data_IF_005068482217
#
_entry.id   IF_005068482217
#
_cell.length_a   1.000
_cell.length_b   1.000
_cell.length_c   1.000
_cell.angle_alpha   90.00
_cell.angle_beta   90.00
_cell.angle_gamma   90.00
#
_symmetry.space_group_name_H-M   'P 1'
#
loop_
_entity.id
_entity.type
_entity.pdbx_description
1 polymer ?
#
# COMPACT_ATOMS: atom_id res chain seq x y z
N UNK A 1 8.22 -10.91 1.26
CA UNK A 1 9.01 -10.81 0.85
C UNK A 1 10.24 -11.87 1.30
N UNK A 2 11.41 -12.29 1.75
CA UNK A 2 12.45 -12.85 1.95
C UNK A 2 13.39 -11.99 2.71
N UNK A 3 12.84 -11.80 4.01
CA UNK A 3 13.43 -10.75 5.12
C UNK A 3 13.16 -10.85 6.33
N UNK A 4 14.08 -10.75 7.19
CA UNK A 4 14.15 -10.93 8.39
C UNK A 4 14.52 -12.90 8.80
N UNK A 5 15.28 -13.09 7.16
CA UNK A 5 14.81 -14.65 7.85
C UNK A 5 16.30 -15.17 8.59
N UNK A 6 17.20 -14.31 9.04
CA UNK A 6 17.82 -14.62 10.35
C UNK A 6 17.04 -14.75 12.20
N UNK A 7 15.99 -13.62 11.64
CA UNK A 7 14.76 -14.53 12.53
C UNK A 7 13.98 -15.53 12.77
N UNK A 8 13.71 -15.19 11.39
CA UNK A 8 12.07 -16.43 11.25
C UNK A 8 12.74 -17.72 11.04
N UNK A 9 14.43 -17.77 10.75
CA UNK A 9 15.23 -18.95 10.27
C UNK A 9 14.66 -19.48 8.90
N UNK A 10 13.27 -19.30 8.44
CA UNK A 10 13.02 -19.67 7.43
C UNK A 10 11.70 -18.91 6.41
N UNK A 11 11.79 -18.75 5.27
CA UNK A 11 10.73 -18.16 4.60
C UNK A 11 9.28 -18.50 4.93
N UNK A 12 9.29 -19.87 5.22
CA UNK A 12 7.90 -20.80 5.65
C UNK A 12 7.53 -20.58 6.93
N UNK A 13 8.65 -20.22 7.48
CA UNK A 13 8.24 -19.55 9.11
C UNK A 13 7.99 -18.71 9.10
N UNK A 14 8.16 -17.78 8.31
CA UNK A 14 7.58 -16.20 8.07
C UNK A 14 6.35 -16.11 7.85
N UNK A 15 6.06 -16.71 6.88
CA UNK A 15 4.66 -17.24 6.57
C UNK A 15 3.88 -16.97 7.39
N UNK A 16 4.23 -18.44 8.29
CA UNK A 16 3.37 -18.81 9.88
C UNK A 16 3.44 -18.00 10.55
N UNK A 17 4.07 -16.85 10.68
CA UNK A 17 3.91 -16.08 11.68
C UNK A 17 2.91 -14.95 11.37
N UNK A 18 2.76 -14.42 9.90
CA UNK A 18 1.87 -13.91 9.56
C UNK A 18 0.34 -14.41 9.67
N UNK A 19 0.67 -16.13 9.20
CA UNK A 19 -0.31 -16.67 9.30
C UNK A 19 -1.33 -16.37 11.01
N UNK A 20 -0.47 -16.86 11.23
CA UNK A 20 -0.62 -16.51 13.47
C UNK A 20 -1.22 -15.33 13.69
N UNK A 21 -0.53 -13.72 12.99
CA UNK A 21 -0.75 -12.60 13.46
C UNK A 21 -2.24 -12.24 12.85
N UNK A 22 -2.46 -12.66 11.84
CA UNK A 22 -3.82 -12.72 11.13
C UNK A 22 -5.08 -13.07 12.48
N UNK A 23 -4.43 -14.34 12.39
CA UNK A 23 -5.69 -15.29 13.45
C UNK A 23 -5.76 -14.86 14.98
N UNK A 24 -4.65 -13.99 14.83
CA UNK A 24 -4.70 -13.31 16.35
C UNK A 24 -5.92 -12.03 16.36
N UNK A 25 -6.28 -11.65 15.22
CA UNK A 25 -7.40 -10.87 15.32
C UNK A 25 -8.53 -11.53 16.11
N UNK A 26 -9.35 -10.43 16.83
CA UNK A 26 -10.34 -10.98 17.55
C UNK A 26 -11.71 -11.08 16.70
N UNK A 27 -12.59 -11.83 17.41
CA UNK A 27 -13.85 -12.26 16.35
C UNK A 27 -14.54 -11.22 15.93
N UNK A 28 -14.18 -9.88 16.37
CA UNK A 28 -14.87 -8.76 16.17
C UNK A 28 -14.15 -7.80 14.92
N UNK A 29 -13.03 -8.01 14.97
CA UNK A 29 -12.20 -7.38 14.76
C UNK A 29 -11.75 -7.62 13.01
N UNK A 30 -11.32 -7.28 12.06
CA UNK A 30 -11.22 -7.20 10.97
C UNK A 30 -9.53 -7.33 10.11
N UNK A 31 -9.00 -8.23 9.46
CA UNK A 31 -7.96 -8.12 9.03
C UNK A 31 -7.67 -7.56 7.69
N UNK A 32 -7.18 -6.50 7.02
CA UNK A 32 -7.27 -6.02 6.01
C UNK A 32 -5.94 -6.24 5.00
N UNK A 33 -6.02 -7.19 4.03
CA UNK A 33 -5.01 -7.75 3.79
C UNK A 33 -4.92 -7.47 2.05
N UNK A 34 -3.54 -6.98 1.36
CA UNK A 34 -3.03 -6.71 0.11
C UNK A 34 -2.41 -8.36 -0.96
N UNK A 35 -4.03 -8.57 -1.33
CA UNK A 35 -3.88 -9.71 -2.37
C UNK A 35 -2.97 -9.85 -3.46
N UNK A 36 -2.69 -8.67 -4.37
CA UNK A 36 -1.47 -8.63 -4.90
C UNK A 36 -0.38 -9.39 -4.83
N UNK A 37 0.22 -9.48 -3.63
CA UNK A 37 1.63 -10.31 -3.55
C UNK A 37 0.85 -11.62 -3.06
N UNK A 38 1.36 -12.44 -4.13
CA UNK A 38 1.30 -14.03 -3.92
C UNK A 38 0.92 -15.04 -2.70
N UNK A 39 2.10 -14.18 -1.96
CA UNK A 39 2.33 -15.17 -0.65
C UNK A 39 1.48 -14.97 0.30
N UNK A 40 1.15 -13.64 0.36
CA UNK A 40 -0.37 -12.90 1.27
C UNK A 40 -1.78 -13.35 0.99
N UNK A 41 -2.02 -13.87 -0.48
CA UNK A 41 -2.86 -14.46 -0.77
C UNK A 41 -2.89 -15.98 -0.50
N UNK A 42 -1.68 -16.77 -0.44
CA UNK A 42 -1.42 -18.32 0.24
C UNK A 42 -1.97 -18.09 1.47
N UNK A 43 -1.06 -17.26 2.20
CA UNK A 43 -1.32 -17.21 4.12
C UNK A 43 -2.96 -16.79 4.67
N UNK A 44 -3.61 -16.00 3.54
CA UNK A 44 -4.91 -15.60 3.95
C UNK A 44 -6.10 -16.80 3.81
N UNK A 45 -5.48 -17.87 2.37
CA UNK A 45 -6.26 -19.26 2.18
C UNK A 45 -6.37 -19.91 3.28
N UNK A 46 -5.45 -19.80 4.76
CA UNK A 46 -5.16 -20.78 5.52
C UNK A 46 -5.85 -20.52 6.95
N UNK A 47 -6.27 -18.73 6.68
CA UNK A 47 -7.15 -18.41 7.74
C UNK A 47 -8.37 -18.78 7.74
N UNK A 48 -8.60 -19.37 8.58
CA UNK A 48 -10.32 -19.60 9.14
C UNK A 48 -10.72 -18.55 10.10
N UNK A 49 -12.42 -18.70 9.80
CA UNK A 49 -13.03 -17.63 11.27
C UNK A 49 -12.16 -16.26 11.58
N UNK A 50 -11.79 -15.79 10.72
CA UNK A 50 -11.44 -14.49 10.72
C UNK A 50 -12.35 -13.41 9.82
N UNK A 51 -12.76 -12.70 10.19
CA UNK A 51 -12.73 -11.36 9.06
C UNK A 51 -11.79 -10.82 8.24
N UNK A 52 -12.05 -11.02 6.59
CA UNK A 52 -10.64 -10.90 5.88
C UNK A 52 -11.03 -10.08 5.09
N UNK A 53 -10.58 -8.22 4.56
CA UNK A 53 -11.30 -7.23 3.57
C UNK A 53 -10.11 -7.99 2.65
N UNK A 54 -9.73 -8.20 1.83
CA UNK A 54 -8.45 -8.41 0.77
C UNK A 54 -8.77 -6.67 -0.12
N UNK A 55 -8.12 -6.10 -0.23
CA UNK A 55 -7.97 -5.28 -1.63
C UNK A 55 -6.44 -5.41 -2.03
N UNK A 56 -6.37 -4.39 -3.19
CA UNK A 56 -5.13 -4.61 -4.31
C UNK A 56 -5.60 -3.81 -5.72
N UNK A 57 -5.06 -3.92 -6.26
CA UNK A 57 -4.99 -4.15 -8.23
C UNK A 57 -5.84 -4.63 -8.84
N UNK A 58 -5.57 -6.05 -8.23
CA UNK A 58 -5.78 -7.56 -8.59
C UNK A 58 -7.57 -7.36 -8.48
N UNK A 59 -7.91 -8.05 -9.82
CA UNK A 59 -9.98 -7.76 -10.08
C UNK A 59 -10.58 -8.93 -8.95
N UNK A 60 -9.59 -10.35 -8.42
CA UNK A 60 -9.95 -10.82 -7.19
C UNK A 60 -10.15 -10.56 -6.41
N UNK A 61 -9.91 -8.79 -5.62
CA UNK A 61 -9.81 -8.21 -4.03
C UNK A 61 -11.14 -7.90 -3.91
N UNK A 62 -12.09 -8.06 -3.10
CA UNK A 62 -13.13 -7.27 -2.57
C UNK A 62 -13.04 -6.07 -2.75
N UNK A 63 -11.84 -5.08 -2.59
CA UNK A 63 -11.61 -3.79 -2.80
C UNK A 63 -10.67 -3.49 -4.02
N UNK A 64 -10.64 -3.08 -5.04
CA UNK A 64 -9.89 -2.85 -6.15
C UNK A 64 -9.43 -1.65 -6.45
N UNK A 65 -8.45 -1.28 -6.49
CA UNK A 65 -7.95 -0.01 -6.72
C UNK A 65 -7.76 0.12 -8.64
N UNK A 66 -8.60 1.55 -8.85
CA UNK A 66 -8.69 1.86 -10.05
C UNK A 66 -8.08 3.17 -10.14
N UNK A 67 -8.23 3.35 -11.85
CA UNK A 67 -7.96 5.09 -12.56
C UNK A 67 -6.94 5.35 -12.01
N UNK A 68 -5.96 4.60 -11.25
CA UNK A 68 -4.37 5.46 -11.14
C UNK A 68 -3.50 6.40 -12.00
N UNK A 69 -3.56 7.36 -11.36
CA UNK A 69 -2.83 7.86 -11.86
C UNK A 69 -1.74 8.63 -11.09
N UNK A 70 -0.56 9.02 -11.35
CA UNK A 70 1.35 9.32 -10.44
C UNK A 70 0.92 10.11 -11.43
N UNK A 71 2.08 11.52 -11.28
CA UNK A 71 2.23 12.70 -11.23
C UNK A 71 3.39 13.31 -10.06
N UNK A 72 3.95 14.29 -10.54
CA UNK A 72 5.24 15.00 -9.37
C UNK A 72 4.39 15.20 -8.15
N UNK A 73 3.11 15.82 -7.83
CA UNK A 73 2.46 15.74 -7.24
C UNK A 73 2.08 14.66 -5.72
N UNK A 74 1.93 13.72 -6.97
CA UNK A 74 1.13 12.84 -5.88
C UNK A 74 0.27 11.77 -6.66
N UNK A 75 -0.21 11.14 -5.96
CA UNK A 75 -1.00 9.85 -6.69
C UNK A 75 -2.63 10.11 -6.61
N UNK A 76 -2.99 9.88 -7.76
CA UNK A 76 -4.69 9.72 -7.57
C UNK A 76 -5.49 8.92 -8.00
N UNK A 77 -6.36 8.33 -7.47
CA UNK A 77 -7.13 6.58 -7.80
C UNK A 77 -8.58 6.92 -6.67
N UNK A 78 -9.18 5.77 -7.37
CA UNK A 78 -10.46 5.05 -7.12
C UNK A 78 -10.52 4.00 -6.79
N UNK A 79 -11.36 3.59 -5.48
CA UNK A 79 -11.77 2.27 -5.43
C UNK A 79 -13.06 1.91 -5.53
N UNK A 80 -12.72 0.92 -5.92
CA UNK A 80 -14.61 -0.14 -6.67
C UNK A 80 -14.73 -0.90 -4.87
N UNK A 81 -15.53 -0.96 -4.63
CA UNK A 81 -15.99 -1.68 -3.45
C UNK A 81 -17.17 -2.99 -3.94
N UNK A 82 -16.47 -3.60 -4.32
CA UNK A 82 -17.30 -4.82 -4.67
C UNK A 82 -18.23 -5.50 -3.52
N UNK A 83 -17.82 -6.03 -2.68
CA UNK A 83 -18.57 -6.32 -1.10
C UNK A 83 -19.81 -5.16 -0.58
N UNK A 84 -19.70 -3.85 -0.65
CA UNK A 84 -20.33 -2.87 -0.39
C UNK A 84 -21.04 -2.46 -1.56
N UNK A 85 -20.68 -2.78 -2.96
CA UNK A 85 -21.06 -2.47 -4.11
C UNK A 85 -21.17 -0.54 -4.40
N UNK A 86 -19.89 -0.28 -4.09
CA UNK A 86 -19.85 1.01 -4.19
C UNK A 86 -18.41 1.69 -5.08
N UNK A 87 -18.55 2.16 -5.92
CA UNK A 87 -17.78 3.04 -6.49
C UNK A 87 -17.13 4.24 -5.87
N UNK A 88 -16.13 4.53 -4.92
CA UNK A 88 -15.56 5.40 -4.34
C UNK A 88 -14.26 6.41 -5.30
N UNK A 89 -14.42 7.56 -5.99
CA UNK A 89 -14.02 8.14 -6.97
C UNK A 89 -12.91 9.16 -5.94
N UNK A 90 -11.95 9.87 -6.71
CA UNK A 90 -10.71 10.62 -6.58
C UNK A 90 -10.41 10.38 -5.31
N UNK A 91 -9.86 10.05 -4.87
CA UNK A 91 -8.53 10.28 -3.45
C UNK A 91 -7.45 10.19 -4.01
N UNK A 92 -6.72 11.77 -3.14
CA UNK A 92 -5.64 12.02 -3.35
C UNK A 92 -4.47 11.79 -2.34
N UNK A 93 -3.88 11.40 -2.48
CA UNK A 93 -2.24 10.81 -1.34
C UNK A 93 -1.21 12.13 -2.35
N UNK A 94 -0.95 12.87 -1.45
CA UNK A 94 0.69 13.37 -1.97
C UNK A 94 1.95 13.17 -1.75
N UNK A 95 1.83 11.22 -2.10
CA UNK A 95 3.05 10.66 -2.27
C UNK A 95 3.02 10.23 -3.38
N UNK A 96 4.30 9.70 -3.87
CA UNK A 96 4.19 9.34 -5.34
C UNK A 96 4.43 7.66 -5.44
N UNK A 97 3.89 7.06 -6.48
CA UNK A 97 4.19 5.33 -6.49
C UNK A 97 2.94 4.52 -6.09
N UNK A 98 2.73 3.82 -6.83
CA UNK A 98 1.80 2.57 -7.05
C UNK A 98 1.85 2.01 -5.38
N UNK A 99 3.13 1.94 -4.80
CA UNK A 99 3.14 1.10 -3.38
C UNK A 99 2.20 1.82 -2.55
N UNK A 100 2.55 3.48 -2.38
CA UNK A 100 1.90 4.08 -1.65
C UNK A 100 0.63 4.54 -2.23
N UNK A 101 -0.54 4.27 -3.28
CA UNK A 101 -2.23 3.66 -3.09
C UNK A 101 -2.17 2.52 -2.60
N UNK A 102 -1.35 1.65 -2.67
CA UNK A 102 -1.65 0.21 -1.90
C UNK A 102 -1.55 0.82 -0.33
N UNK A 103 -0.75 1.33 0.17
CA UNK A 103 -0.72 1.76 1.51
C UNK A 103 -1.70 2.84 1.96
N UNK A 104 -2.41 3.64 1.29
CA UNK A 104 -3.31 4.67 1.59
C UNK A 104 -4.54 3.82 1.52
N UNK A 105 -4.75 2.60 0.49
CA UNK A 105 -6.13 1.63 0.26
C UNK A 105 -6.19 1.33 1.62
N UNK A 106 -5.41 0.65 2.14
CA UNK A 106 -4.92 -0.10 3.90
C UNK A 106 -5.89 0.72 4.78
N UNK A 107 -5.17 2.42 4.37
CA UNK A 107 -5.48 3.29 6.03
C UNK A 107 -6.85 3.45 5.43
N UNK A 108 -7.60 3.66 4.23
CA UNK A 108 -9.04 4.44 4.22
C UNK A 108 -9.36 2.92 4.39
N UNK A 109 -9.22 2.23 4.26
CA UNK A 109 -10.16 0.52 5.09
C UNK A 109 -9.94 0.75 6.40
N UNK A 110 -9.05 0.76 6.89
CA UNK A 110 -8.83 0.76 8.07
C UNK A 110 -9.59 1.81 9.00
N UNK A 111 -9.73 3.14 8.92
CA UNK A 111 -10.57 4.06 8.77
C UNK A 111 -12.03 3.89 9.06
N UNK A 112 -12.40 3.92 7.50
CA UNK A 112 -13.93 2.71 6.92
C UNK A 112 -14.25 1.94 8.28
N UNK A 113 -13.90 0.73 8.37
CA UNK A 113 -14.04 0.06 9.32
C UNK A 113 -14.17 0.54 10.65
N UNK A 114 -13.87 1.88 11.07
CA UNK A 114 -13.41 2.63 12.30
C UNK A 114 -15.14 3.96 12.25
N UNK A 115 -15.68 3.43 10.73
CA UNK A 115 -17.24 4.55 10.69
C UNK A 115 -16.47 5.64 10.41
N UNK A 116 -15.28 6.27 10.54
CA UNK A 116 -15.27 7.78 9.76
C UNK A 116 -15.59 7.96 8.57
N UNK A 117 -16.11 9.09 8.39
CA UNK A 117 -16.89 9.37 7.03
C UNK A 117 -15.91 9.55 6.04
N UNK A 118 -16.37 9.22 4.78
CA UNK A 118 -15.40 9.37 3.54
C UNK A 118 -15.03 10.59 3.68
N UNK A 119 -15.70 11.42 3.47
CA UNK A 119 -15.27 12.77 3.34
C UNK A 119 -14.02 13.36 4.29
N UNK A 120 -13.73 13.19 5.21
CA UNK A 120 -12.91 13.33 6.14
C UNK A 120 -11.70 12.51 5.90
N UNK A 121 -11.79 11.09 5.73
CA UNK A 121 -10.79 9.76 5.29
C UNK A 121 -9.95 10.85 3.79
N UNK A 122 -11.09 11.39 3.09
CA UNK A 122 -10.38 12.26 2.07
C UNK A 122 -9.35 13.48 1.92
N UNK A 123 -10.30 13.77 3.71
CA UNK A 123 -9.62 15.26 3.87
C UNK A 123 -8.09 15.04 3.93
N UNK A 124 -8.25 13.71 5.18
CA UNK A 124 -6.88 13.64 5.35
C UNK A 124 -6.08 12.94 4.61
N UNK A 125 -6.07 12.18 3.59
CA UNK A 125 -5.20 11.96 3.10
C UNK A 125 -4.42 13.01 2.26
N UNK A 126 -5.37 14.09 1.62
CA UNK A 126 -4.82 15.05 0.89
C UNK A 126 -4.11 16.00 1.54
N UNK A 127 -3.92 15.76 2.95
CA UNK A 127 -3.07 16.80 4.06
C UNK A 127 -1.47 16.13 4.72
N UNK A 128 -2.13 14.88 4.04
CA UNK A 128 -0.74 13.79 4.43
C UNK A 128 0.69 14.39 3.79
N UNK A 129 1.57 14.87 4.90
CA UNK A 129 2.79 15.42 4.54
C UNK A 129 3.47 14.29 4.23
N UNK A 130 3.21 12.96 4.21
CA UNK A 130 4.06 11.56 3.40
C UNK A 130 4.93 11.70 5.24
N UNK A 131 5.98 10.46 4.81
CA UNK A 131 6.98 10.22 6.28
C UNK A 131 8.44 10.01 5.13
N UNK A 132 9.09 10.52 6.57
CA UNK A 132 10.61 11.34 6.10
C UNK A 132 11.12 9.92 5.32
N UNK A 133 12.34 10.27 4.64
CA UNK A 133 13.16 9.11 4.07
C UNK A 133 12.01 8.10 3.20
N UNK A 134 10.79 8.54 2.94
CA UNK A 134 10.15 7.92 1.73
C UNK A 134 9.84 8.74 0.67
N UNK A 135 10.65 8.36 -0.41
CA UNK A 135 10.64 9.07 -1.46
C UNK A 135 10.67 10.61 -1.66
N UNK A 136 11.34 11.18 -0.40
CA UNK A 136 11.74 12.62 0.15
C UNK A 136 12.44 13.53 -0.60
N UNK A 137 12.27 14.60 -1.42
CA UNK A 137 12.51 15.78 -1.72
C UNK A 137 13.19 16.38 -1.18
N UNK A 138 14.45 16.25 -1.05
CA UNK A 138 15.80 16.93 0.03
C UNK A 138 16.55 18.19 -0.55
N UNK A 139 16.16 18.32 -2.22
CA UNK A 139 16.89 19.39 -2.85
C UNK A 139 17.10 19.44 -4.33
N UNK A 140 17.63 20.28 -4.61
CA UNK A 140 18.28 20.32 -6.53
C UNK A 140 19.69 20.47 -6.22
N UNK A 141 20.67 19.99 -7.63
CA UNK A 141 21.46 20.36 -7.64
C UNK A 141 22.26 19.76 -9.34
N UNK A 142 22.48 20.96 -9.79
CA UNK A 142 22.46 20.86 -11.08
C UNK A 142 21.22 20.68 -12.46
N UNK A 143 20.40 21.15 -11.72
CA UNK A 143 18.95 20.52 -12.35
C UNK A 143 18.98 18.73 -12.11
N UNK A 144 19.31 18.79 -11.24
CA UNK A 144 18.96 17.10 -10.96
C UNK A 144 17.71 17.34 -9.35
N UNK A 145 16.69 16.56 -9.62
CA UNK A 145 16.34 16.52 -8.21
C UNK A 145 16.53 15.23 -7.24
N UNK A 146 17.02 15.81 -6.06
CA UNK A 146 17.57 15.07 -5.06
C UNK A 146 16.46 14.27 -4.10
N UNK A 147 16.47 12.66 -4.19
CA UNK A 147 15.29 12.24 -3.62
C UNK A 147 16.59 11.44 -1.96
N UNK A 148 15.59 11.14 -1.25
CA UNK A 148 16.08 10.25 -0.07
C UNK A 148 14.63 9.20 -0.08
N UNK A 149 15.41 8.23 -0.17
CA UNK A 149 14.61 7.21 0.38
C UNK A 149 15.11 6.22 1.67
N UNK A 150 14.38 5.24 2.23
CA UNK A 150 15.43 4.26 3.24
C UNK A 150 15.15 2.91 2.41
N UNK A 151 14.90 2.79 1.30
CA UNK A 151 14.50 1.39 0.32
C UNK A 151 16.20 0.91 0.60
N UNK A 152 15.72 -0.47 1.08
CA UNK A 152 17.48 -0.78 0.96
C UNK A 152 17.17 -2.88 1.10
N UNK A 153 15.77 -2.70 0.28
CA UNK A 153 15.71 -4.07 0.00
C UNK A 153 15.27 -3.88 -1.73
N UNK A 154 15.57 -5.12 -2.50
CA UNK A 154 15.50 -5.17 -3.84
C UNK A 154 14.07 -4.95 -4.42
N UNK A 155 12.83 -5.19 -3.79
CA UNK A 155 11.45 -4.94 -3.92
C UNK A 155 11.17 -3.25 -4.05
N UNK A 156 11.75 -3.03 -2.73
CA UNK A 156 11.64 -1.63 -2.41
C UNK A 156 12.30 -0.66 -3.12
N UNK A 157 13.48 -0.50 -3.32
CA UNK A 157 14.78 -0.86 -4.98
C UNK A 157 13.50 0.01 -5.82
N UNK A 158 13.22 -1.53 -6.66
CA UNK A 158 12.58 -1.37 -7.49
C UNK A 158 11.24 -0.50 -7.78
N UNK A 159 10.04 -0.24 -6.38
CA UNK A 159 9.10 0.16 -6.34
C UNK A 159 9.46 1.85 -6.34
N UNK A 160 10.66 2.40 -5.57
CA UNK A 160 11.07 3.50 -5.63
C UNK A 160 11.90 3.87 -7.23
N UNK A 161 12.35 3.23 -7.77
CA UNK A 161 12.66 3.57 -9.33
C UNK A 161 11.70 3.84 -9.60
N UNK A 162 10.71 2.48 -9.97
CA UNK A 162 9.58 2.61 -10.34
C UNK A 162 8.32 3.85 -10.60
N UNK A 163 8.57 4.43 -9.23
CA UNK A 163 7.64 5.61 -8.99
C UNK A 163 8.85 7.15 -9.58
N UNK A 164 10.12 6.89 -9.70
CA UNK A 164 11.06 7.95 -9.95
C UNK A 164 10.58 7.88 -11.50
N UNK A 165 10.78 6.43 -11.99
CA UNK A 165 10.47 6.74 -13.66
C UNK A 165 8.90 7.29 -14.51
N UNK A 166 7.77 6.97 -13.09
CA UNK A 166 6.48 7.75 -13.40
C UNK A 166 6.44 8.92 -13.47
N UNK A 167 7.36 9.76 -13.39
CA UNK A 167 7.63 11.60 -13.07
C UNK A 167 8.73 11.74 -13.72
N UNK A 168 9.55 11.24 -14.43
CA UNK A 168 10.41 11.73 -14.77
C UNK A 168 10.99 11.65 -16.48
N UNK A 169 11.27 11.70 -17.34
CA UNK A 169 11.82 11.49 -18.75
C UNK A 169 12.93 11.40 -19.04
N UNK A 170 13.95 11.96 -17.57
CA UNK A 170 15.48 12.23 -17.69
C UNK A 170 16.29 10.90 -17.07
N UNK A 171 17.32 11.14 -16.82
CA UNK A 171 18.43 10.22 -16.27
C UNK A 171 18.41 9.91 -14.45
N UNK A 172 17.71 8.39 -14.23
CA UNK A 172 18.39 8.42 -13.08
C UNK A 172 19.16 7.51 -12.79
N UNK A 173 19.90 8.78 -11.39
CA UNK A 173 21.43 7.97 -11.50
C UNK A 173 21.10 7.04 -9.77
#
# INVERSE_FOLDING_TARGET
DKEHLDYYSSFLNLKRAFERFISSVPFYGVAICCIDDKNVANVISNVKDRKIITYGFSEKADITIRNLRIGEQGTRFDLDDKVANIYLRDFYLPMIGQHNALNACAAILAASNLSVPIKLIKSALAKFEGVSRRFTRIGFFNGATIIDDYAHHPVEIEAVISAAKAITNGRII
#
